data_IF_347095761343
#
_entry.id   IF_347095761343
#
_cell.length_a   1.000
_cell.length_b   1.000
_cell.length_c   1.000
_cell.angle_alpha   90.00
_cell.angle_beta   90.00
_cell.angle_gamma   90.00
#
_symmetry.space_group_name_H-M   'P 1'
#
loop_
_entity.id
_entity.type
_entity.pdbx_description
1 polymer ?
#
# COMPACT_ATOMS: atom_id res chain seq x y z
N UNK A 1 -6.02 -11.54 -3.43
CA UNK A 1 -4.60 -11.59 -4.24
C UNK A 1 -3.52 -10.60 -3.99
N UNK A 2 -1.91 -11.26 -3.72
CA UNK A 2 -0.84 -10.68 -3.49
C UNK A 2 -0.01 -10.21 -5.05
N UNK A 3 -0.10 -9.12 -4.92
CA UNK A 3 0.89 -8.90 -6.44
C UNK A 3 2.31 -8.09 -6.06
N UNK A 4 3.46 -8.29 -6.66
CA UNK A 4 4.47 -7.49 -6.52
C UNK A 4 4.31 -5.93 -6.86
N UNK A 5 4.93 -5.16 -5.82
CA UNK A 5 5.14 -4.09 -6.20
C UNK A 5 4.62 -2.93 -7.39
N UNK A 6 5.42 -3.18 -8.76
CA UNK A 6 4.76 -3.05 -9.89
C UNK A 6 3.39 -3.02 -10.11
N UNK A 7 3.11 -4.58 -10.48
CA UNK A 7 1.73 -4.94 -10.90
C UNK A 7 0.90 -4.82 -9.25
N UNK A 8 1.18 -4.41 -8.65
CA UNK A 8 0.13 -4.14 -7.18
C UNK A 8 0.35 -2.35 -7.46
N UNK A 9 1.18 -1.65 -7.56
CA UNK A 9 0.87 -0.32 -8.80
C UNK A 9 0.19 -0.02 -9.61
N UNK A 10 0.07 -0.86 -10.70
CA UNK A 10 -0.26 -0.56 -11.58
C UNK A 10 -1.93 -0.77 -11.58
N UNK A 11 -2.43 -2.10 -10.54
CA UNK A 11 -3.62 -2.16 -10.41
C UNK A 11 -4.55 -1.26 -9.64
N UNK A 12 -3.77 -0.08 -8.85
CA UNK A 12 -4.25 0.46 -7.89
C UNK A 12 -4.00 1.96 -9.05
N UNK A 13 -3.75 1.86 -10.12
CA UNK A 13 -3.33 3.12 -10.95
C UNK A 13 -2.20 4.15 -9.96
N UNK A 14 -1.51 3.78 -9.43
CA UNK A 14 -0.33 4.82 -8.49
C UNK A 14 0.77 4.28 -8.94
N UNK A 15 1.88 5.14 -8.38
CA UNK A 15 3.55 4.70 -8.98
C UNK A 15 3.64 3.86 -7.75
N UNK A 16 4.96 2.90 -8.20
CA UNK A 16 5.51 2.01 -7.41
C UNK A 16 5.73 2.98 -6.21
N UNK A 17 6.48 4.11 -5.70
CA UNK A 17 6.94 4.78 -5.19
C UNK A 17 5.92 5.24 -4.50
N UNK A 18 4.76 5.45 -4.27
CA UNK A 18 3.43 5.78 -3.79
C UNK A 18 3.11 5.29 -3.23
N UNK A 19 3.51 3.73 -3.41
CA UNK A 19 2.96 2.37 -2.53
C UNK A 19 3.92 2.23 -1.36
N UNK A 20 5.20 2.46 -1.77
CA UNK A 20 6.51 2.32 -0.84
C UNK A 20 6.46 3.53 0.10
N UNK A 21 6.14 5.08 -0.13
CA UNK A 21 6.09 5.57 0.80
C UNK A 21 5.02 5.72 1.59
N UNK A 22 3.72 4.44 1.67
CA UNK A 22 2.83 4.66 2.59
C UNK A 22 2.89 3.51 3.43
N UNK A 23 4.07 2.78 3.26
CA UNK A 23 3.94 1.66 4.52
C UNK A 23 4.70 2.29 6.00
N UNK A 24 4.16 1.92 7.08
CA UNK A 24 4.30 2.47 8.15
C UNK A 24 5.51 2.26 8.48
N UNK A 25 6.66 1.50 7.87
CA UNK A 25 8.50 2.28 8.31
C UNK A 25 8.50 3.64 7.31
N UNK A 26 7.84 4.44 6.43
CA UNK A 26 8.05 5.28 6.10
C UNK A 26 7.39 6.26 6.13
N UNK A 27 6.45 6.04 7.72
CA UNK A 27 5.85 7.07 8.03
C UNK A 27 4.32 6.87 7.57
N UNK A 28 3.97 6.14 6.60
CA UNK A 28 2.53 5.78 6.25
C UNK A 28 1.90 5.00 6.91
N UNK A 29 1.02 4.56 6.17
CA UNK A 29 -0.76 4.10 7.55
C UNK A 29 -0.75 2.27 6.93
N UNK A 30 0.15 2.13 5.79
CA UNK A 30 0.52 0.82 5.30
C UNK A 30 0.60 -0.15 6.42
N UNK A 31 -0.10 -0.90 6.98
CA UNK A 31 1.02 -1.77 8.21
C UNK A 31 1.84 -3.37 7.46
N UNK A 32 2.67 -3.80 8.05
CA UNK A 32 3.53 -4.74 7.33
C UNK A 32 2.49 -6.40 7.84
N UNK A 33 2.38 -7.16 7.34
CA UNK A 33 1.52 -8.49 7.14
C UNK A 33 0.08 -8.11 7.08
N UNK A 34 -0.32 -7.05 6.60
CA UNK A 34 -1.80 -6.81 7.25
C UNK A 34 -2.24 -6.13 5.42
N UNK A 35 -1.29 -5.07 4.63
CA UNK A 35 -1.31 -4.83 3.61
C UNK A 35 -0.14 -4.98 2.14
N UNK A 36 1.08 -5.39 3.44
CA UNK A 36 1.99 -5.69 2.37
C UNK A 36 2.88 -6.78 3.27
N UNK A 37 3.77 -7.92 2.38
CA UNK A 37 5.04 -8.33 3.18
C UNK A 37 5.67 -8.40 2.63
N UNK A 38 6.85 -8.43 3.27
CA UNK A 38 8.60 -8.31 2.72
C UNK A 38 8.56 -10.15 2.90
N UNK A 39 9.90 -9.62 1.79
CA UNK A 39 10.57 -11.07 1.35
C UNK A 39 11.38 -11.70 2.65
N UNK A 40 11.83 -12.97 2.14
CA UNK A 40 12.67 -13.68 3.08
C UNK A 40 14.16 -12.80 3.25
N UNK A 41 15.03 -12.05 2.12
CA UNK A 41 16.07 -11.35 2.16
C UNK A 41 15.84 -9.91 1.45
N UNK A 42 16.84 -8.87 1.79
CA UNK A 42 16.64 -7.44 1.39
C UNK A 42 16.38 -7.38 -0.51
N UNK A 43 16.69 -8.28 -0.87
CA UNK A 43 16.05 -8.68 -2.43
C UNK A 43 15.19 -9.15 -2.77
N UNK A 44 14.10 -9.63 -2.20
CA UNK A 44 13.42 -10.61 -2.48
C UNK A 44 12.29 -9.58 -2.45
N UNK A 45 11.60 -9.74 -3.79
CA UNK A 45 10.34 -8.53 -4.26
C UNK A 45 9.20 -8.50 -2.96
N UNK A 46 8.75 -7.07 -2.85
CA UNK A 46 7.78 -6.63 -1.71
C UNK A 46 6.86 -7.18 -2.45
N UNK A 47 5.69 -8.00 -1.52
CA UNK A 47 4.22 -8.43 -2.19
C UNK A 47 2.85 -7.69 -1.59
N UNK A 48 1.64 -6.75 -2.15
CA UNK A 48 0.64 -6.51 -1.63
C UNK A 48 -0.42 -6.64 -1.64
N UNK A 49 -1.48 -6.27 -0.74
CA UNK A 49 -2.92 -7.51 -0.51
C UNK A 49 -3.31 -5.87 -0.92
N UNK A 50 -3.67 -6.18 -2.80
CA UNK A 50 -4.76 -4.97 -3.54
C UNK A 50 -5.65 -4.19 -2.35
N UNK A 51 -6.47 -5.23 -2.19
CA UNK A 51 -8.02 -5.15 -1.65
C UNK A 51 -8.18 -4.90 -0.70
N UNK A 52 -6.93 -5.09 0.52
CA UNK A 52 -6.72 -4.37 1.51
C UNK A 52 -6.01 -2.95 1.57
N UNK A 53 -5.19 -2.77 0.72
CA UNK A 53 -4.54 -1.58 0.33
C UNK A 53 -5.39 -0.52 -0.56
N UNK A 54 -6.30 -1.46 -1.04
CA UNK A 54 -7.42 -0.45 -1.76
C UNK A 54 -8.50 0.36 -1.02
N UNK A 55 -8.71 -0.35 0.13
CA UNK A 55 -9.92 -0.23 1.11
C UNK A 55 -8.96 0.85 2.09
N UNK A 56 -7.69 0.76 2.33
CA UNK A 56 -6.55 1.20 3.72
C UNK A 56 -6.88 2.81 2.85
N UNK A 57 -6.45 3.27 1.18
CA UNK A 57 -6.35 4.67 0.66
C UNK A 57 -8.26 5.35 0.09
N UNK A 58 -8.94 4.15 -0.17
CA UNK A 58 -10.23 4.43 0.39
C UNK A 58 -10.99 5.24 1.76
N UNK A 59 -10.64 4.25 2.76
CA UNK A 59 -10.83 4.92 3.58
C UNK A 59 -10.14 6.24 4.60
N UNK A 60 -8.95 6.39 4.31
CA UNK A 60 -8.37 8.01 4.28
C UNK A 60 -8.43 8.92 3.29
N UNK A 61 -8.65 8.59 2.46
CA UNK A 61 -9.71 9.65 1.14
C UNK A 61 -10.80 10.36 1.86
N UNK A 62 -11.92 8.97 2.35
CA UNK A 62 -13.08 9.64 2.98
C UNK A 62 -12.98 10.45 4.51
N UNK A 63 -11.84 10.06 5.06
CA UNK A 63 -12.02 10.92 6.31
C UNK A 63 -11.29 12.37 6.25
N UNK A 64 -10.42 12.56 5.27
CA UNK A 64 -9.62 13.72 4.71
C UNK A 64 -10.69 14.54 4.14
N UNK A 65 -11.39 13.58 3.46
CA UNK A 65 -12.41 14.87 2.96
C UNK A 65 -13.40 15.48 4.27
N UNK A 66 -13.79 14.39 5.02
CA UNK A 66 -14.41 14.93 6.38
C UNK A 66 -14.26 15.97 7.28
N UNK A 67 -12.60 15.78 7.24
CA UNK A 67 -12.00 16.86 7.95
C UNK A 67 -11.95 18.34 7.31
N UNK A 68 -12.16 18.15 6.79
CA UNK A 68 -12.02 19.58 5.08
C UNK A 68 -13.38 20.04 5.37
N UNK A 69 -14.32 19.38 5.41
CA UNK A 69 -15.44 19.49 4.94
C UNK A 69 -16.53 19.61 5.98
#
# INVERSE_FOLDING_TARGET
MNLPTRAAAASLGRSPDYLKRLRDSHGGFLEHQVHYWLGHSPNAPITWNVEAVREAIAKRGIQARKELG
#
